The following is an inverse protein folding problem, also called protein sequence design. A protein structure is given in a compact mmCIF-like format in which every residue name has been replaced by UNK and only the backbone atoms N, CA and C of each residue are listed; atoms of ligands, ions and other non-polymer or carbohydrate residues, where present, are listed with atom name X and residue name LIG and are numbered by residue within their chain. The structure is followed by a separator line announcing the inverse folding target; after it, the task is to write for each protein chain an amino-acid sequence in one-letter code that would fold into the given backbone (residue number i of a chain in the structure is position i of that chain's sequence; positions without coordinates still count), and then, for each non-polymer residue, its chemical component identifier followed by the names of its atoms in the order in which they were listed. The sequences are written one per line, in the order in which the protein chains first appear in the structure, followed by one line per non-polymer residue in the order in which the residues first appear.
data_IF_713537744501
#
_entry.id   IF_713537744501
#
_cell.length_a   1.000
_cell.length_b   1.000
_cell.length_c   1.000
_cell.angle_alpha   90.00
_cell.angle_beta   90.00
_cell.angle_gamma   90.00
#
_symmetry.space_group_name_H-M   'P 1'
#
loop_
_entity.id
_entity.type
_entity.pdbx_description
1 polymer ?
#
# COMPACT_ATOMS: atom_id res chain seq x y z
N UNK A 1 -13.65 4.09 13.38
CA UNK A 1 -12.66 3.50 12.59
C UNK A 1 -12.35 3.55 11.14
N UNK A 2 -10.78 4.18 10.99
CA UNK A 2 -10.80 4.56 9.58
C UNK A 2 -11.07 3.63 8.53
N UNK A 3 -11.74 3.29 7.33
CA UNK A 3 -11.64 2.10 6.69
C UNK A 3 -10.96 2.83 5.36
N UNK A 4 -9.98 2.03 4.43
CA UNK A 4 -9.72 2.04 2.68
C UNK A 4 -10.63 1.42 2.04
N UNK A 5 -10.88 1.85 0.93
CA UNK A 5 -12.03 0.83 0.47
C UNK A 5 -11.69 1.11 -1.23
N UNK A 6 -11.46 -0.07 -1.89
CA UNK A 6 -11.31 0.28 -3.58
C UNK A 6 -12.16 0.67 -4.42
N UNK A 7 -11.46 2.09 -5.18
CA UNK A 7 -12.62 2.52 -6.22
C UNK A 7 -11.64 2.67 -7.39
N UNK A 8 -12.60 3.03 -8.65
CA UNK A 8 -11.98 3.81 -9.94
C UNK A 8 -12.43 5.17 -10.26
N UNK A 9 -11.16 5.95 -10.69
CA UNK A 9 -11.66 7.40 -10.80
C UNK A 9 -11.93 7.18 -12.49
N UNK A 10 -12.65 7.55 -13.14
CA UNK A 10 -12.86 7.91 -14.52
C UNK A 10 -12.17 9.19 -14.76
N UNK A 11 -11.92 9.33 -15.76
CA UNK A 11 -11.37 10.77 -16.79
C UNK A 11 -11.76 11.82 -16.68
N UNK A 12 -13.01 11.35 -16.21
CA UNK A 12 -14.08 12.81 -15.85
C UNK A 12 -14.15 13.44 -14.77
N UNK A 13 -13.17 12.49 -13.59
CA UNK A 13 -13.07 12.66 -12.55
C UNK A 13 -13.82 11.79 -11.18
N UNK A 14 -14.96 11.18 -11.99
CA UNK A 14 -16.23 10.47 -10.96
C UNK A 14 -15.36 9.50 -10.59
N UNK A 15 -15.56 9.55 -8.66
CA UNK A 15 -15.30 7.95 -8.47
C UNK A 15 -16.34 7.33 -8.24
N UNK A 16 -15.87 6.15 -8.12
CA UNK A 16 -17.05 4.68 -7.94
C UNK A 16 -16.52 4.16 -7.49
N UNK A 17 -17.12 3.34 -6.33
CA UNK A 17 -16.50 2.29 -5.31
C UNK A 17 -16.64 1.13 -6.18
N UNK A 18 -15.95 0.28 -6.34
CA UNK A 18 -15.61 -1.52 -6.65
C UNK A 18 -17.12 -1.77 -5.77
N UNK A 19 -16.64 -1.75 -4.44
CA UNK A 19 -17.97 -2.43 -3.77
C UNK A 19 -18.92 -1.47 -3.13
N UNK A 20 -20.24 -2.01 -3.03
CA UNK A 20 -21.24 -1.27 -2.69
C UNK A 20 -20.50 -0.70 -0.92
N UNK A 21 -21.10 0.41 -0.70
CA UNK A 21 -20.30 0.77 0.84
C UNK A 21 -21.46 0.91 1.32
N UNK A 22 -22.12 0.62 2.57
CA UNK A 22 -23.18 0.53 3.51
C UNK A 22 -22.53 1.39 4.50
N UNK A 23 -23.24 2.83 5.31
CA UNK A 23 -22.65 3.83 5.77
C UNK A 23 -24.23 3.67 6.58
N UNK A 24 -24.46 3.77 7.93
CA UNK A 24 -25.10 4.62 8.95
C UNK A 24 -25.68 5.67 8.89
N UNK A 25 -24.92 6.92 7.88
CA UNK A 25 -25.27 8.13 7.61
C UNK A 25 -24.20 8.52 6.58
N UNK A 26 -24.35 9.74 6.58
CA UNK A 26 -23.56 10.69 5.66
C UNK A 26 -22.57 11.27 6.09
N UNK A 27 -20.97 10.61 5.24
CA UNK A 27 -20.06 11.14 6.06
C UNK A 27 -18.87 11.74 5.26
N UNK A 28 -17.43 12.69 5.19
CA UNK A 28 -16.76 12.78 4.61
C UNK A 28 -16.10 11.93 4.11
N UNK A 29 -15.62 11.39 3.16
CA UNK A 29 -13.99 11.09 2.52
C UNK A 29 -13.07 11.74 2.32
N UNK A 30 -11.73 11.26 2.41
CA UNK A 30 -10.66 11.01 1.60
C UNK A 30 -10.48 10.51 0.46
N UNK A 31 -9.74 10.93 -0.65
CA UNK A 31 -9.51 10.34 -1.76
C UNK A 31 -8.26 10.69 -2.39
N UNK A 32 -7.79 9.32 -1.80
CA UNK A 32 -6.44 9.52 -2.47
C UNK A 32 -5.95 8.67 -4.27
N UNK A 33 -5.24 9.80 -4.88
CA UNK A 33 -4.92 8.95 -6.28
C UNK A 33 -4.02 8.53 -6.15
N UNK A 34 -3.65 7.29 -6.63
CA UNK A 34 -2.55 6.28 -6.69
C UNK A 34 -2.42 7.01 -8.45
N UNK A 35 -1.44 7.00 -8.54
CA UNK A 35 -0.29 6.92 -9.86
C UNK A 35 -0.24 5.62 -10.24
N UNK A 36 -0.56 5.51 -11.61
CA UNK A 36 0.00 3.96 -12.16
C UNK A 36 1.24 4.20 -12.36
N UNK A 37 1.58 3.05 -11.92
CA UNK A 37 3.30 3.03 -12.11
C UNK A 37 4.25 3.86 -13.04
N UNK A 38 5.79 4.33 -12.29
CA UNK A 38 6.43 4.14 -13.07
C UNK A 38 6.99 3.96 -13.95
N UNK A 39 6.77 3.96 -15.30
CA UNK A 39 7.02 3.75 -16.68
C UNK A 39 8.10 2.94 -16.53
N UNK A 40 7.80 1.58 -16.82
CA UNK A 40 8.99 0.46 -17.23
C UNK A 40 9.97 0.30 -15.85
N UNK A 41 9.95 -0.04 -14.85
CA UNK A 41 11.34 -0.42 -13.99
C UNK A 41 10.81 0.04 -12.63
N UNK A 42 11.06 -0.88 -11.62
CA UNK A 42 11.30 -0.49 -10.41
C UNK A 42 11.32 0.88 -10.09
N UNK A 43 11.34 1.29 -8.85
CA UNK A 43 11.50 2.85 -8.72
C UNK A 43 13.13 2.76 -8.70
N UNK A 44 13.77 3.02 -9.41
CA UNK A 44 15.24 3.40 -9.72
C UNK A 44 15.99 3.12 -7.90
N UNK A 45 15.33 3.72 -7.46
CA UNK A 45 15.70 4.23 -5.78
C UNK A 45 15.44 2.76 -4.92
N UNK A 46 14.22 1.73 -5.31
CA UNK A 46 14.29 0.43 -4.77
C UNK A 46 15.14 -0.54 -4.99
N UNK A 47 15.67 -0.44 -6.29
CA UNK A 47 16.53 -1.21 -6.59
C UNK A 47 18.18 -0.76 -6.23
N UNK A 48 18.31 0.31 -6.31
CA UNK A 48 19.53 1.25 -5.61
C UNK A 48 19.64 0.90 -3.96
N UNK A 49 18.10 0.62 -3.30
CA UNK A 49 18.36 0.43 -1.68
C UNK A 49 18.75 -0.73 -1.34
N UNK A 50 18.39 -1.98 -2.52
CA UNK A 50 18.86 -2.83 -1.85
C UNK A 50 20.10 -3.53 -1.07
N UNK A 51 21.13 -2.53 -2.02
CA UNK A 51 22.50 -2.94 -1.76
C UNK A 51 22.96 -2.52 -0.65
N UNK A 52 22.17 -1.28 0.15
CA UNK A 52 22.54 -0.21 1.27
C UNK A 52 21.70 -0.91 2.09
N UNK A 53 20.31 -1.73 1.80
CA UNK A 53 19.85 -1.89 3.20
C UNK A 53 20.00 -3.56 3.50
N UNK A 54 20.44 -4.47 2.24
CA UNK A 54 20.74 -5.89 2.73
C UNK A 54 21.77 -5.82 3.23
N UNK A 55 22.55 -4.81 3.53
CA UNK A 55 23.99 -5.36 4.53
C UNK A 55 23.34 -5.63 6.19
N UNK A 56 22.29 -4.96 6.72
CA UNK A 56 21.57 -5.05 7.90
C UNK A 56 20.18 -6.00 7.74
N UNK A 57 19.65 -6.16 7.03
CA UNK A 57 18.95 -6.64 6.97
C UNK A 57 18.64 -7.90 6.45
N UNK A 58 19.52 -8.63 5.63
CA UNK A 58 19.75 -10.27 5.63
C UNK A 58 20.48 -10.71 6.43
N UNK A 59 20.46 -10.20 7.95
CA UNK A 59 21.12 -10.62 8.80
C UNK A 59 20.23 -11.90 9.57
N UNK A 60 20.20 -13.25 10.29
CA UNK A 60 20.32 -13.94 10.99
C UNK A 60 19.13 -13.54 11.55
N UNK A 61 19.51 -12.32 12.36
CA UNK A 61 18.73 -11.90 13.73
C UNK A 61 17.80 -11.11 13.00
N UNK A 62 17.51 -10.17 12.06
CA UNK A 62 16.18 -10.43 11.68
C UNK A 62 15.12 -11.11 11.21
N UNK A 63 15.56 -12.16 10.14
CA UNK A 63 14.65 -13.45 9.96
C UNK A 63 14.17 -13.89 11.28
N UNK A 64 14.74 -13.71 12.49
CA UNK A 64 14.66 -14.49 13.77
C UNK A 64 13.23 -13.20 14.23
N UNK A 65 13.64 -11.76 14.24
CA UNK A 65 12.69 -11.20 14.40
C UNK A 65 11.14 -11.21 14.00
N UNK A 66 11.37 -11.25 12.20
CA UNK A 66 10.41 -11.85 11.59
C UNK A 66 9.25 -12.94 12.01
N UNK A 67 9.78 -13.93 12.61
CA UNK A 67 9.24 -15.31 12.89
C UNK A 67 8.43 -15.35 14.05
N UNK A 68 8.45 -14.18 14.57
CA UNK A 68 8.13 -13.84 16.17
C UNK A 68 6.94 -13.45 15.66
N UNK A 69 6.65 -12.10 14.38
CA UNK A 69 5.53 -11.70 13.94
C UNK A 69 4.51 -12.10 13.61
N UNK A 70 4.85 -13.56 12.64
CA UNK A 70 3.74 -14.22 11.90
C UNK A 70 3.17 -15.21 12.67
N UNK A 71 3.06 -15.46 14.15
CA UNK A 71 2.12 -15.73 15.13
C UNK A 71 1.15 -14.96 15.66
N UNK A 72 1.30 -13.38 15.31
CA UNK A 72 -0.02 -13.12 15.75
C UNK A 72 -1.23 -13.17 14.74
N UNK A 73 -1.84 -14.31 14.82
CA UNK A 73 -3.08 -14.31 14.31
C UNK A 73 -4.58 -13.49 14.60
#
# INVERSE_FOLDING_TARGET
MVRTVEAVIDEQGNVRLLDPLQLPSARRALVMILEERPVAGAPESALLSEAALGKDWNRPEEDQAWSHLQQVR
#
